data_IF_199356767362
#
_entry.id   IF_199356767362
#
_cell.length_a   1.000
_cell.length_b   1.000
_cell.length_c   1.000
_cell.angle_alpha   90.00
_cell.angle_beta   90.00
_cell.angle_gamma   90.00
#
_symmetry.space_group_name_H-M   'P 1'
#
loop_
_entity.id
_entity.type
_entity.pdbx_description
1 polymer ?
#
# COMPACT_ATOMS: atom_id res chain seq x y z
N UNK A 1 -17.05 14.40 11.02
CA UNK A 1 -15.84 15.28 9.82
C UNK A 1 -14.91 15.41 10.99
N UNK A 2 -14.73 16.44 11.92
CA UNK A 2 -13.85 17.02 12.86
C UNK A 2 -12.73 15.86 13.31
N UNK A 3 -13.07 14.84 14.42
CA UNK A 3 -12.14 13.79 14.78
C UNK A 3 -11.43 13.14 13.58
N UNK A 4 -11.91 13.02 12.36
CA UNK A 4 -11.49 12.26 10.87
C UNK A 4 -10.86 13.16 10.37
N UNK A 5 -10.59 14.43 10.29
CA UNK A 5 -9.47 15.46 10.18
C UNK A 5 -8.53 15.61 10.74
N UNK A 6 -8.85 15.27 12.14
CA UNK A 6 -7.44 15.50 12.97
C UNK A 6 -6.82 14.37 12.85
N UNK A 7 -7.40 13.13 12.70
CA UNK A 7 -6.78 11.88 12.88
C UNK A 7 -6.33 11.73 11.55
N UNK A 8 -6.59 11.98 10.52
CA UNK A 8 -6.00 12.16 8.98
C UNK A 8 -4.55 13.09 8.76
N UNK A 9 -4.75 13.87 9.36
CA UNK A 9 -3.86 15.04 9.10
C UNK A 9 -2.97 15.89 10.36
N UNK A 10 -3.50 15.47 11.00
CA UNK A 10 -3.08 16.07 12.92
C UNK A 10 -2.90 17.40 12.49
N UNK A 11 -2.33 18.13 12.75
CA UNK A 11 -2.16 19.71 13.05
C UNK A 11 -2.01 21.03 11.84
N UNK A 12 -2.13 19.87 11.00
CA UNK A 12 -2.42 20.43 9.35
C UNK A 12 -3.72 20.64 9.31
N UNK A 13 -4.82 20.22 9.56
CA UNK A 13 -5.98 20.17 9.44
C UNK A 13 -6.56 19.55 8.05
N UNK A 14 -5.96 19.77 7.09
CA UNK A 14 -5.93 19.14 5.86
C UNK A 14 -5.15 18.77 4.89
N UNK A 15 -5.07 17.49 4.10
CA UNK A 15 -4.26 17.05 3.31
C UNK A 15 -3.72 18.01 2.49
N UNK A 16 -2.22 17.96 2.18
CA UNK A 16 -1.34 18.66 1.09
C UNK A 16 -2.25 18.54 -0.47
N UNK A 17 -1.83 19.49 -1.19
CA UNK A 17 -2.42 19.76 -2.61
C UNK A 17 -1.83 18.24 -3.54
N UNK A 18 -0.70 17.34 -3.38
CA UNK A 18 -0.59 15.81 -3.85
C UNK A 18 -1.32 14.72 -3.39
N UNK A 19 -2.45 14.86 -2.29
CA UNK A 19 -3.40 14.07 -2.45
C UNK A 19 -4.43 13.85 -3.17
N UNK A 20 -4.69 15.73 -3.86
CA UNK A 20 -5.96 15.61 -4.80
C UNK A 20 -5.77 14.63 -5.96
N UNK A 21 -5.55 13.77 -5.91
CA UNK A 21 -5.93 12.82 -6.88
C UNK A 21 -7.04 12.03 -6.95
N UNK A 22 -7.56 11.05 -8.15
CA UNK A 22 -8.36 9.81 -8.20
C UNK A 22 -7.53 8.77 -8.19
N UNK A 23 -8.11 7.30 -8.49
CA UNK A 23 -7.70 5.81 -8.49
C UNK A 23 -7.40 5.87 -10.11
N UNK A 24 -6.73 6.18 -11.25
CA UNK A 24 -6.42 5.95 -12.38
C UNK A 24 -5.64 4.95 -13.15
N UNK A 25 -5.27 4.61 -13.95
CA UNK A 25 -4.72 3.56 -14.80
C UNK A 25 -4.00 4.11 -15.54
N UNK A 26 -2.61 3.76 -15.70
CA UNK A 26 -1.62 3.72 -16.62
C UNK A 26 -1.82 3.42 -18.07
N UNK A 27 -1.87 3.94 -18.90
CA UNK A 27 -2.16 4.24 -20.42
C UNK A 27 -1.27 3.23 -21.52
N UNK A 28 0.18 3.01 -20.70
CA UNK A 28 1.00 2.27 -21.49
C UNK A 28 0.56 0.92 -21.64
N UNK A 29 1.29 0.04 -22.64
CA UNK A 29 1.19 -1.10 -23.01
C UNK A 29 1.88 -2.17 -22.07
N UNK A 30 1.16 -2.87 -21.59
CA UNK A 30 2.25 -4.18 -20.35
C UNK A 30 2.36 -3.14 -19.13
N UNK A 31 1.44 -2.27 -19.14
CA UNK A 31 1.18 -1.45 -17.35
C UNK A 31 -0.26 -0.88 -16.76
N UNK A 32 -0.85 -1.45 -17.53
CA UNK A 32 -2.83 -1.04 -17.45
C UNK A 32 -3.05 -1.74 -16.33
N UNK A 33 -2.08 -3.11 -15.78
CA UNK A 33 -2.92 -2.75 -14.38
C UNK A 33 -2.54 -1.67 -13.27
N UNK A 34 -1.62 -1.05 -13.65
CA UNK A 34 -0.47 -0.45 -12.96
C UNK A 34 -1.66 1.21 -12.54
N UNK A 35 -1.67 1.68 -11.09
CA UNK A 35 -2.15 2.75 -10.77
C UNK A 35 -1.42 4.25 -11.19
N UNK A 36 -1.87 5.08 -11.51
CA UNK A 36 -0.42 6.70 -11.30
C UNK A 36 -0.32 7.11 -10.17
N UNK A 37 0.21 7.89 -10.03
CA UNK A 37 0.69 9.18 -8.93
C UNK A 37 0.79 10.26 -9.58
N UNK A 38 0.41 11.79 -9.36
CA UNK A 38 0.39 12.51 -9.87
C UNK A 38 2.16 13.14 -9.51
N UNK A 39 1.96 13.05 -7.83
CA UNK A 39 3.12 14.04 -6.61
C UNK A 39 2.97 13.27 -5.92
N UNK A 40 4.45 13.65 -5.26
CA UNK A 40 4.76 12.45 -4.03
C UNK A 40 4.05 13.58 -2.79
N UNK A 41 3.77 12.00 -1.71
CA UNK A 41 2.68 12.27 -0.62
C UNK A 41 2.09 10.88 -0.84
N UNK A 42 1.54 10.63 -1.56
CA UNK A 42 -0.09 9.43 -1.26
C UNK A 42 0.28 7.98 -1.62
N UNK A 43 1.98 7.98 -1.90
CA UNK A 43 2.01 6.65 -2.40
C UNK A 43 1.79 5.39 -1.52
N UNK A 44 2.01 5.56 -0.11
CA UNK A 44 1.88 4.20 0.61
C UNK A 44 0.20 4.34 0.65
N UNK A 45 -1.01 5.02 0.25
CA UNK A 45 -2.23 4.90 -0.53
C UNK A 45 -2.04 3.92 -1.88
N UNK A 46 -1.65 4.77 -2.87
CA UNK A 46 -1.80 4.04 -4.05
C UNK A 46 -0.72 2.37 -3.99
N UNK A 47 0.11 2.20 -3.68
CA UNK A 47 1.09 0.72 -3.72
C UNK A 47 0.11 0.18 -2.71
N UNK A 48 -0.61 0.45 -1.82
CA UNK A 48 -1.45 -0.82 -1.49
C UNK A 48 -2.84 -0.86 -1.44
N UNK A 49 -3.18 -0.15 -2.57
CA UNK A 49 -4.44 0.03 -3.26
C UNK A 49 -3.98 -1.11 -4.66
N UNK A 50 -2.93 -0.83 -4.94
CA UNK A 50 -2.39 -1.39 -6.33
C UNK A 50 -2.01 -3.05 -5.78
N UNK A 51 -1.41 -2.91 -4.78
CA UNK A 51 -1.56 -4.27 -4.33
C UNK A 51 -2.52 -5.06 -4.33
N UNK A 52 -3.85 -5.15 -3.79
CA UNK A 52 -5.05 -5.26 -3.77
C UNK A 52 -5.88 -5.32 -5.24
N UNK A 53 -5.87 -4.42 -5.87
CA UNK A 53 -5.51 -4.35 -7.53
C UNK A 53 -5.29 -6.02 -8.24
N UNK A 54 -3.56 -5.93 -7.84
CA UNK A 54 -3.01 -7.51 -8.60
C UNK A 54 -3.57 -8.31 -8.07
N UNK A 55 -3.95 -8.24 -6.26
CA UNK A 55 -4.59 -9.06 -6.05
C UNK A 55 -6.06 -9.83 -6.34
N UNK A 56 -6.61 -8.91 -7.18
CA UNK A 56 -8.36 -8.94 -7.79
C UNK A 56 -7.64 -9.33 -9.08
N UNK A 57 -7.02 -8.70 -9.84
CA UNK A 57 -6.64 -9.38 -11.20
C UNK A 57 -5.83 -10.53 -11.25
N UNK A 58 -5.52 -11.21 -10.20
CA UNK A 58 -4.62 -12.46 -10.04
C UNK A 58 -6.10 -13.80 -10.55
N UNK A 59 -5.44 -14.63 -11.53
CA UNK A 59 -5.96 -16.21 -11.38
C UNK A 59 -4.97 -17.39 -11.27
N UNK A 60 -5.85 -18.22 -10.67
CA UNK A 60 -4.97 -19.72 -10.37
C UNK A 60 -4.39 -20.05 -11.75
N UNK A 61 -5.02 -19.92 -12.74
CA UNK A 61 -4.89 -20.63 -14.06
C UNK A 61 -3.76 -20.18 -14.92
N UNK A 62 -3.91 -18.20 -15.16
CA UNK A 62 -3.20 -17.81 -15.66
C UNK A 62 -2.29 -16.50 -15.10
N UNK A 63 -2.29 -16.34 -13.90
CA UNK A 63 -1.33 -15.71 -12.76
C UNK A 63 -2.30 -14.13 -12.81
N UNK A 64 -1.00 -13.33 -12.67
CA UNK A 64 -1.86 -11.62 -12.53
C UNK A 64 -2.16 -10.80 -13.94
N UNK A 65 -2.76 -10.61 -14.41
CA UNK A 65 -3.49 -9.98 -15.58
C UNK A 65 -2.83 -8.95 -15.72
N UNK A 66 -1.31 -8.61 -16.30
CA UNK A 66 -1.15 -7.40 -16.21
C UNK A 66 -1.49 -6.19 -17.44
N UNK A 67 -2.39 -7.00 -18.09
CA UNK A 67 -2.61 -6.19 -19.42
C UNK A 67 -4.73 -6.21 -19.54
N UNK A 68 -5.15 -5.68 -18.25
CA UNK A 68 -6.52 -5.61 -17.95
C UNK A 68 -6.90 -4.47 -19.28
N UNK A 69 -7.94 -4.83 -19.46
CA UNK A 69 -9.01 -3.54 -20.03
C UNK A 69 -9.71 -2.96 -19.50
N UNK A 70 -10.04 -1.83 -20.21
CA UNK A 70 -11.06 -1.10 -18.71
C UNK A 70 -11.82 -1.50 -18.19
N UNK A 71 -12.90 -2.60 -18.20
CA UNK A 71 -13.92 -3.17 -17.40
C UNK A 71 -13.07 -3.81 -16.13
N UNK A 72 -11.76 -4.54 -16.67
CA UNK A 72 -11.48 -5.46 -15.60
C UNK A 72 -10.61 -4.58 -14.55
N UNK A 73 -9.87 -3.26 -15.39
CA UNK A 73 -9.31 -2.52 -14.40
C UNK A 73 -10.40 -1.79 -13.40
N UNK A 74 -11.68 -1.34 -13.74
CA UNK A 74 -12.91 -0.68 -13.07
C UNK A 74 -13.01 -1.81 -11.71
N UNK A 75 -13.54 -3.11 -12.49
CA UNK A 75 -13.95 -3.94 -11.37
C UNK A 75 -12.89 -4.67 -10.64
N UNK A 76 -11.15 -4.58 -10.83
CA UNK A 76 -10.49 -4.86 -9.95
C UNK A 76 -10.38 -3.41 -8.41
N UNK A 77 -10.34 -2.51 -9.21
CA UNK A 77 -10.17 -1.01 -8.50
C UNK A 77 -10.90 -1.21 -7.76
N UNK A 78 -12.54 -1.67 -8.29
CA UNK A 78 -14.22 -1.47 -6.99
C UNK A 78 -13.61 -2.61 -5.95
N UNK A 79 -13.40 -4.04 -6.46
CA UNK A 79 -12.89 -5.17 -5.45
C UNK A 79 -12.05 -4.73 -4.65
N UNK A 80 -10.65 -4.16 -4.81
CA UNK A 80 -9.99 -3.38 -3.64
C UNK A 80 -10.09 -2.64 -2.96
N UNK A 81 -11.06 -1.27 -3.38
CA UNK A 81 -11.64 -0.49 -2.70
C UNK A 81 -12.70 -1.45 -1.89
N UNK A 82 -13.51 -2.35 -1.69
CA UNK A 82 -14.51 -3.15 -1.06
C UNK A 82 -13.62 -3.83 -0.04
N UNK A 83 -12.65 -4.30 -0.71
CA UNK A 83 -11.98 -5.49 0.48
C UNK A 83 -11.15 -4.62 1.43
N UNK A 84 -10.47 -3.30 1.27
CA UNK A 84 -10.30 -2.39 1.76
C UNK A 84 -10.99 -2.47 3.24
N UNK A 85 -11.90 -1.29 2.82
CA UNK A 85 -13.31 -1.03 3.57
C UNK A 85 -13.58 -2.21 4.21
N UNK A 86 -14.56 -3.65 3.48
CA UNK A 86 -14.51 -4.67 4.43
C UNK A 86 -14.14 -5.03 5.46
N UNK A 87 -12.70 -5.08 5.64
CA UNK A 87 -11.85 -5.69 6.04
C UNK A 87 -11.34 -4.46 6.97
N UNK A 88 -11.52 -3.28 7.08
CA UNK A 88 -11.82 -2.43 8.07
C UNK A 88 -13.04 -2.38 9.07
N UNK A 89 -13.40 -2.52 8.53
CA UNK A 89 -14.78 -2.64 9.69
C UNK A 89 -15.06 -3.57 10.81
N UNK A 90 -15.32 -3.10 11.98
CA UNK A 90 -15.48 -3.84 13.56
C UNK A 90 -16.81 -3.48 13.66
N UNK A 91 -17.92 -3.17 12.99
CA UNK A 91 -19.25 -3.86 12.67
C UNK A 91 -19.86 -4.37 11.52
N UNK A 92 -21.36 -4.52 11.72
CA UNK A 92 -21.72 -5.48 10.69
C UNK A 92 -21.94 -4.11 9.61
N UNK A 93 -21.34 -3.03 9.32
CA UNK A 93 -21.67 -2.11 8.23
C UNK A 93 -20.05 -1.50 7.88
N UNK A 94 -19.66 -1.49 6.65
CA UNK A 94 -18.68 -0.69 6.07
C UNK A 94 -18.81 0.86 5.62
N UNK A 95 -18.68 1.59 5.60
CA UNK A 95 -18.63 2.91 5.09
C UNK A 95 -17.87 3.40 3.58
N UNK A 96 -18.68 3.96 3.15
CA UNK A 96 -18.05 5.35 2.04
C UNK A 96 -18.89 6.24 1.87
N UNK A 97 -17.86 7.04 1.89
CA UNK A 97 -17.61 8.40 1.75
C UNK A 97 -17.58 8.97 0.65
N UNK A 98 -18.43 9.69 -0.03
CA UNK A 98 -19.53 10.83 -1.73
C UNK A 98 -19.43 11.80 -1.32
N UNK A 99 -19.09 12.70 -2.07
CA UNK A 99 -19.49 14.14 -2.14
C UNK A 99 -21.39 13.65 -2.98
N UNK A 100 -22.46 14.03 -2.39
CA UNK A 100 -24.05 14.31 -2.60
C UNK A 100 -24.23 15.37 -3.85
N UNK A 101 -24.98 15.07 -4.07
CA UNK A 101 -26.03 15.98 -5.01
C UNK A 101 -24.51 16.46 -6.47
N UNK A 102 -25.16 17.77 -6.46
CA UNK A 102 -24.46 18.14 -7.81
C UNK A 102 -23.09 18.18 -7.72
N UNK A 103 -22.48 18.29 -6.61
CA UNK A 103 -21.07 18.42 -5.92
C UNK A 103 -20.72 16.97 -6.50
N UNK A 104 -21.12 15.93 -6.62
CA UNK A 104 -20.86 14.38 -7.57
C UNK A 104 -19.94 14.56 -8.27
N UNK A 105 -20.52 15.55 -9.41
CA UNK A 105 -20.20 15.91 -10.69
C UNK A 105 -19.17 16.49 -10.91
N UNK A 106 -18.97 17.60 -10.00
CA UNK A 106 -18.39 18.55 -9.71
C UNK A 106 -16.87 18.22 -8.35
N UNK A 107 -16.77 17.66 -7.65
CA UNK A 107 -15.90 17.25 -6.66
C UNK A 107 -14.64 17.64 -7.10
N UNK A 108 -14.06 17.31 -8.17
CA UNK A 108 -12.44 17.56 -8.62
C UNK A 108 -12.32 18.96 -8.36
N UNK A 109 -13.55 19.94 -9.08
CA UNK A 109 -13.77 21.60 -9.00
C UNK A 109 -13.45 22.56 -6.95
N UNK A 110 -13.80 21.00 -6.60
CA UNK A 110 -14.01 21.53 -4.85
C UNK A 110 -12.63 21.79 -4.15
N UNK A 111 -12.26 23.05 -3.44
CA UNK A 111 -11.32 22.38 -2.43
C UNK A 111 -11.92 21.61 -1.41
N UNK A 112 -10.97 21.25 -0.33
CA UNK A 112 -11.00 20.39 0.89
C UNK A 112 -11.69 19.97 1.72
N UNK A 113 -11.80 21.93 1.94
CA UNK A 113 -13.22 22.43 2.88
C UNK A 113 -14.52 22.29 2.55
N UNK A 114 -14.46 22.68 0.51
CA UNK A 114 -16.07 22.15 0.51
C UNK A 114 -15.82 21.10 0.25
N UNK A 115 -15.08 20.63 -0.07
CA UNK A 115 -15.59 18.46 -0.04
C UNK A 115 -15.87 18.53 1.17
N UNK A 116 -15.22 18.78 2.77
CA UNK A 116 -15.74 18.25 3.98
C UNK A 116 -17.37 18.77 4.07
N UNK A 117 -17.83 19.69 3.59
CA UNK A 117 -18.91 20.06 3.57
C UNK A 117 -20.20 19.61 3.01
N UNK A 118 -19.59 19.23 1.27
CA UNK A 118 -20.78 18.28 0.65
C UNK A 118 -20.63 16.63 0.56
N UNK A 119 -19.53 16.04 1.20
CA UNK A 119 -19.72 14.15 1.58
C UNK A 119 -20.49 14.00 2.34
N UNK A 120 -21.03 12.87 2.31
CA UNK A 120 -22.19 12.58 3.13
C UNK A 120 -21.76 10.66 3.42
N UNK A 121 -21.69 10.36 4.51
CA UNK A 121 -21.24 8.55 4.59
C UNK A 121 -22.39 7.79 4.35
N UNK A 122 -21.99 6.77 3.45
CA UNK A 122 -23.10 5.79 3.28
C UNK A 122 -22.48 4.49 3.84
N UNK A 123 -23.83 3.59 4.01
CA UNK A 123 -23.06 2.22 4.91
C UNK A 123 -23.55 1.15 4.10
N UNK A 124 -22.89 0.08 4.12
CA UNK A 124 -23.21 -1.02 3.70
C UNK A 124 -22.92 -1.67 4.60
N UNK A 125 -24.02 -3.28 4.30
CA UNK A 125 -24.13 -4.65 5.83
C UNK A 125 -23.96 -5.41 5.15
N UNK A 126 -23.41 -5.63 3.68
CA UNK A 126 -22.85 -7.03 2.92
C UNK A 126 -21.63 -6.45 2.13
N UNK A 127 -20.57 -7.58 1.82
CA UNK A 127 -19.57 -6.96 0.75
C UNK A 127 -20.28 -7.03 -0.23
N UNK A 128 -20.95 -7.65 -0.73
CA UNK A 128 -22.24 -7.23 -2.22
C UNK A 128 -22.39 -6.28 -2.35
N UNK A 129 -23.33 -5.76 -1.43
CA UNK A 129 -24.00 -4.14 -1.15
C UNK A 129 -22.84 -2.89 -1.13
N UNK A 130 -21.91 -3.36 -0.79
CA UNK A 130 -20.52 -2.08 -0.74
C UNK A 130 -19.59 -2.67 -2.02
N UNK A 131 -20.06 -3.43 -2.66
CA UNK A 131 -19.21 -3.57 -3.97
C UNK A 131 -19.86 -2.95 -4.77
N UNK A 132 -21.35 -2.70 -4.68
CA UNK A 132 -22.22 -2.18 -5.75
C UNK A 132 -21.91 -0.77 -5.51
N UNK A 133 -22.09 -0.40 -4.46
CA UNK A 133 -22.25 1.24 -3.81
C UNK A 133 -20.72 1.39 -4.75
N UNK A 134 -19.60 0.65 -4.17
CA UNK A 134 -18.36 1.23 -4.81
C UNK A 134 -18.41 1.22 -6.43
N UNK A 135 -19.01 0.30 -7.37
CA UNK A 135 -19.08 0.61 -8.65
C UNK A 135 -20.04 1.84 -8.95
N UNK A 136 -20.70 2.01 -8.39
CA UNK A 136 -21.28 3.02 -8.96
C UNK A 136 -20.83 4.14 -8.59
N UNK A 137 -20.09 4.63 -7.96
CA UNK A 137 -19.32 5.62 -7.40
C UNK A 137 -17.66 5.65 -8.15
N UNK A 138 -17.01 4.86 -8.90
CA UNK A 138 -15.92 5.21 -9.76
C UNK A 138 -16.02 6.10 -10.23
N UNK A 139 -16.82 7.04 -11.56
CA UNK A 139 -16.50 8.02 -11.75
C UNK A 139 -16.28 8.95 -10.90
N UNK A 140 -16.45 9.09 -9.81
CA UNK A 140 -15.83 10.03 -8.73
C UNK A 140 -14.57 9.92 -8.19
N UNK A 141 -14.46 8.31 -7.74
CA UNK A 141 -13.16 7.88 -7.05
C UNK A 141 -12.09 7.57 -8.02
N UNK A 142 -12.18 7.62 -9.60
CA UNK A 142 -11.02 7.63 -10.16
C UNK A 142 -10.62 8.69 -11.07
N UNK A 143 -11.62 10.10 -10.93
CA UNK A 143 -11.13 11.07 -11.19
C UNK A 143 -9.93 11.86 -10.93
N UNK A 144 -9.32 11.99 -11.95
CA UNK A 144 -7.77 12.52 -11.91
C UNK A 144 -7.09 13.33 -11.28
N UNK A 145 -8.30 14.41 -11.51
CA UNK A 145 -7.86 15.96 -11.16
C UNK A 145 -8.88 15.85 -9.79
N UNK A 146 -9.89 14.96 -9.17
CA UNK A 146 -10.70 14.49 -7.94
C UNK A 146 -9.77 14.35 -6.70
N UNK A 147 -10.81 13.29 -5.84
CA UNK A 147 -10.48 13.57 -4.04
C UNK A 147 -10.15 11.87 -4.02
N UNK A 148 -10.26 11.16 -4.62
CA UNK A 148 -10.82 10.05 -4.54
C UNK A 148 -9.90 9.35 -3.79
N UNK A 149 -8.50 9.41 -3.67
CA UNK A 149 -7.59 8.96 -2.65
C UNK A 149 -7.96 9.61 -1.21
N UNK A 150 -8.70 10.94 -1.45
CA UNK A 150 -8.72 11.33 -0.28
C UNK A 150 -10.13 10.46 0.40
N UNK A 151 -11.22 10.44 -0.09
CA UNK A 151 -12.36 9.85 -0.31
C UNK A 151 -11.94 8.45 0.41
N UNK A 152 -11.20 7.60 -0.48
CA UNK A 152 -10.71 6.30 0.54
C UNK A 152 -10.77 6.43 1.74
N UNK A 153 -9.40 6.78 2.43
CA UNK A 153 -9.06 7.38 3.88
C UNK A 153 -10.08 7.68 4.37
N UNK A 154 -10.92 8.80 4.24
CA UNK A 154 -11.92 9.32 4.82
C UNK A 154 -12.65 7.83 5.27
N UNK A 155 -13.19 7.30 4.42
CA UNK A 155 -14.13 5.96 4.58
C UNK A 155 -13.58 4.74 5.29
N UNK A 156 -12.00 4.46 5.44
CA UNK A 156 -11.54 3.85 5.85
C UNK A 156 -11.67 4.32 7.57
N UNK A 157 -11.30 5.55 7.84
CA UNK A 157 -11.25 5.52 9.26
C UNK A 157 -12.82 5.28 9.66
N UNK A 158 -13.83 5.77 8.60
CA UNK A 158 -15.25 5.74 9.46
C UNK A 158 -15.63 4.11 9.56
N UNK A 159 -15.39 3.36 8.67
CA UNK A 159 -15.23 2.03 8.27
C UNK A 159 -14.88 1.62 9.69
N UNK A 160 -13.78 1.79 10.20
CA UNK A 160 -12.94 1.56 11.43
C UNK A 160 -13.18 1.88 12.65
N UNK A 161 -13.67 3.18 12.65
CA UNK A 161 -14.19 3.95 13.60
C UNK A 161 -13.19 4.90 14.17
N UNK A 162 -13.00 5.94 14.58
CA UNK A 162 -11.94 6.66 14.83
C UNK A 162 -11.21 6.61 16.30
N UNK A 163 -12.21 5.87 17.08
CA UNK A 163 -11.77 5.42 18.49
C UNK A 163 -10.74 3.91 18.51
N UNK A 164 -11.24 2.97 17.37
CA UNK A 164 -10.61 1.91 16.81
C UNK A 164 -9.44 2.05 16.66
N UNK A 165 -9.19 3.13 14.97
CA UNK A 165 -8.26 3.64 14.66
C UNK A 165 -6.98 3.75 15.83
N UNK A 166 -7.34 4.97 16.63
CA UNK A 166 -6.48 5.13 17.66
C UNK A 166 -6.33 4.06 19.25
N UNK A 167 -6.80 3.22 18.56
CA UNK A 167 -6.99 1.83 19.61
C UNK A 167 -5.87 0.92 19.14
N UNK A 168 -5.84 1.11 17.76
CA UNK A 168 -4.68 0.61 17.24
C UNK A 168 -3.16 1.04 17.23
N UNK A 169 -3.08 2.31 17.03
CA UNK A 169 -1.75 2.84 16.66
C UNK A 169 -1.20 2.24 18.33
N UNK A 170 0.07 2.35 18.39
CA UNK A 170 0.95 2.41 19.10
C UNK A 170 0.76 3.98 20.03
N UNK A 171 0.55 5.03 19.11
CA UNK A 171 0.78 6.25 19.32
C UNK A 171 -0.32 6.85 19.01
N UNK A 172 -1.68 6.65 20.02
CA UNK A 172 -3.17 7.59 19.68
C UNK A 172 -3.45 8.88 19.24
N UNK A 173 -2.44 9.83 19.52
CA UNK A 173 -2.38 11.21 18.95
C UNK A 173 -2.11 11.45 18.00
N UNK A 174 -1.26 10.60 17.36
CA UNK A 174 -0.50 10.59 15.76
C UNK A 174 -1.73 10.89 14.94
N UNK A 175 -0.82 11.48 13.41
CA UNK A 175 -1.74 11.76 12.21
C UNK A 175 -1.45 10.25 11.74
N UNK A 176 -2.53 9.82 11.18
CA UNK A 176 -2.30 8.90 9.67
C UNK A 176 -1.56 9.70 8.06
N UNK A 177 -1.39 10.80 8.31
CA UNK A 177 -0.59 11.17 7.92
C UNK A 177 0.79 11.72 8.25
N UNK A 178 1.83 11.49 7.89
CA UNK A 178 3.43 11.75 8.95
C UNK A 178 3.42 12.59 8.61
N UNK A 179 4.99 12.96 8.49
CA UNK A 179 6.02 14.41 8.22
C UNK A 179 5.85 14.72 7.03
N UNK A 180 5.78 15.73 6.06
CA UNK A 180 5.88 16.24 5.09
C UNK A 180 4.85 15.55 3.96
N UNK A 181 3.74 15.06 4.13
CA UNK A 181 2.44 14.72 3.87
C UNK A 181 2.91 13.17 3.37
N UNK A 182 3.53 12.50 3.92
CA UNK A 182 3.79 11.35 3.25
C UNK A 182 3.05 10.30 4.28
N UNK A 183 2.60 8.88 3.88
CA UNK A 183 1.25 7.97 4.60
C UNK A 183 2.52 7.20 5.11
N UNK A 184 1.88 7.21 6.70
CA UNK A 184 2.45 6.30 7.41
C UNK A 184 1.99 4.74 7.57
N UNK A 185 3.33 4.14 7.90
CA UNK A 185 3.07 2.51 8.13
C UNK A 185 1.33 1.87 8.42
N UNK A 186 0.25 3.32 9.79
CA UNK A 186 -0.36 2.60 10.24
C UNK A 186 -1.45 3.04 8.86
N UNK A 187 -1.72 3.53 8.17
CA UNK A 187 -2.16 3.94 7.03
C UNK A 187 -2.25 2.77 6.47
N UNK A 188 -0.85 2.24 5.23
CA UNK A 188 -0.74 0.98 4.65
C UNK A 188 -0.85 0.00 5.15
N UNK A 189 -0.65 -0.56 6.26
CA UNK A 189 -1.57 -1.57 7.33
C UNK A 189 -3.28 -1.43 7.33
N UNK A 190 -3.61 -0.75 7.72
CA UNK A 190 -4.98 -0.17 8.00
C UNK A 190 -5.81 -0.67 6.29
N UNK A 191 -5.36 -0.26 4.92
CA UNK A 191 -5.35 -0.46 4.19
C UNK A 191 -5.32 -1.85 3.50
N UNK A 192 -4.43 -2.29 4.11
CA UNK A 192 -4.12 -3.99 3.33
C UNK A 192 -4.56 -5.43 4.50
N UNK A 193 -4.66 -4.16 5.93
CA UNK A 193 -5.29 -5.83 6.97
C UNK A 193 -6.65 -4.87 7.61
N UNK A 194 -6.81 -4.10 7.09
CA UNK A 194 -8.54 -3.27 8.17
C UNK A 194 -8.22 -2.57 9.40
N UNK A 195 -6.84 -2.99 10.00
CA UNK A 195 -6.23 -2.44 11.26
C UNK A 195 -5.25 -1.47 11.28
N UNK A 196 -4.83 -0.99 11.67
CA UNK A 196 -4.46 0.25 11.74
C UNK A 196 -2.83 0.24 12.86
N UNK A 197 -2.50 -0.86 12.77
CA UNK A 197 -1.09 -1.33 13.40
C UNK A 197 -0.04 -0.82 12.86
N UNK A 198 1.08 0.09 13.99
CA UNK A 198 2.15 0.74 14.03
C UNK A 198 3.16 -0.03 13.20
N UNK A 199 3.15 -1.52 13.56
CA UNK A 199 4.31 -2.16 13.19
C UNK A 199 3.87 -3.26 12.29
N UNK A 200 5.21 -4.17 11.78
CA UNK A 200 5.15 -4.90 10.65
C UNK A 200 5.56 -6.20 10.96
N UNK A 201 5.73 -6.28 12.22
CA UNK A 201 6.06 -7.85 13.12
C UNK A 201 5.19 -8.34 13.04
N UNK A 202 5.19 -9.69 13.78
CA UNK A 202 3.81 -10.40 14.54
C UNK A 202 3.70 -10.93 15.63
N UNK A 203 2.24 -10.64 15.78
CA UNK A 203 1.85 -10.56 17.42
C UNK A 203 2.19 -9.35 18.32
N UNK A 204 1.65 -9.05 19.36
CA UNK A 204 2.51 -7.64 20.55
C UNK A 204 3.23 -7.79 21.05
N UNK A 205 4.38 -7.05 21.01
CA UNK A 205 5.39 -6.95 21.67
C UNK A 205 5.46 -6.47 23.00
N UNK A 206 5.62 -6.95 23.96
CA UNK A 206 5.20 -6.18 26.18
C UNK A 206 6.55 -5.94 25.86
N UNK A 207 7.20 -4.50 25.54
CA UNK A 207 8.37 -3.89 26.08
C UNK A 207 8.77 -3.54 27.78
N UNK A 208 8.13 -3.27 28.44
CA UNK A 208 7.72 -3.41 29.75
C UNK A 208 6.03 -3.52 30.38
N UNK A 209 5.49 -3.39 31.60
CA UNK A 209 4.47 -3.78 32.22
C UNK A 209 3.49 -2.80 31.39
N UNK A 210 3.94 -2.21 30.90
CA UNK A 210 2.55 -1.13 30.74
C UNK A 210 2.58 -0.75 28.96
N UNK A 211 3.61 -0.83 28.22
CA UNK A 211 4.48 -0.50 26.96
C UNK A 211 4.05 -1.89 26.26
N UNK A 212 2.87 -1.95 25.05
CA UNK A 212 2.61 -2.81 24.09
C UNK A 212 2.79 -2.09 22.94
N UNK A 213 3.74 -2.60 22.38
CA UNK A 213 4.05 -2.79 20.84
C UNK A 213 2.85 -3.42 19.63
N UNK A 214 2.35 -3.05 19.16
CA UNK A 214 1.05 -4.05 18.77
C UNK A 214 1.28 -4.35 16.93
N UNK A 215 1.93 -5.65 16.74
CA UNK A 215 2.06 -6.61 15.44
C UNK A 215 0.77 -7.00 14.84
N UNK A 216 1.09 -7.82 13.63
CA UNK A 216 0.43 -8.05 13.41
C UNK A 216 -0.24 -9.39 13.94
N UNK A 217 -1.52 -9.30 13.08
CA UNK A 217 -2.33 -10.74 13.95
C UNK A 217 -2.44 -12.06 13.15
N UNK A 218 -2.49 -11.35 11.63
CA UNK A 218 -3.02 -13.19 10.96
C UNK A 218 -2.17 -12.97 9.52
N UNK A 219 -1.91 -14.31 8.82
CA UNK A 219 -1.26 -14.06 7.36
C UNK A 219 -2.00 -13.07 6.00
N UNK A 220 -1.14 -12.79 5.56
CA UNK A 220 -1.88 -11.32 4.93
C UNK A 220 -2.23 -12.02 3.58
N UNK A 221 -3.56 -11.14 2.89
CA UNK A 221 -3.15 -11.38 1.43
C UNK A 221 -2.27 -11.68 0.52
N UNK A 222 -1.70 -9.77 0.63
CA UNK A 222 -0.70 -9.47 0.33
C UNK A 222 -0.09 -9.41 1.09
N UNK A 223 1.66 -8.86 0.94
CA UNK A 223 2.66 -8.97 1.46
C UNK A 223 2.66 -7.52 2.10
N UNK A 224 3.71 -6.97 2.79
CA UNK A 224 4.68 -5.75 3.09
C UNK A 224 6.08 -6.58 2.76
N UNK A 225 7.35 -5.48 2.58
CA UNK A 225 8.65 -5.76 2.69
C UNK A 225 9.38 -4.46 2.74
N UNK A 226 9.99 -4.43 3.69
CA UNK A 226 10.59 -3.21 3.82
C UNK A 226 12.05 -2.62 4.08
N UNK A 227 12.74 -1.63 3.72
CA UNK A 227 14.24 -1.52 3.80
C UNK A 227 14.99 -1.21 5.15
N UNK A 228 13.72 -0.63 6.09
CA UNK A 228 13.86 -0.81 7.28
C UNK A 228 14.58 -2.09 8.42
N UNK A 229 14.51 -2.52 7.53
CA UNK A 229 14.33 -4.46 8.24
C UNK A 229 15.48 -4.66 7.74
N UNK A 230 16.01 -4.17 6.46
CA UNK A 230 17.46 -3.93 5.67
C UNK A 230 18.37 -3.82 7.03
N UNK A 231 18.12 -2.46 6.87
CA UNK A 231 18.84 -1.66 8.57
C UNK A 231 18.48 -2.20 10.16
N UNK A 232 17.77 -3.41 10.09
CA UNK A 232 17.55 -3.58 11.28
C UNK A 232 17.14 -2.65 12.63
N UNK A 233 16.53 -1.96 12.02
CA UNK A 233 15.46 -0.54 12.39
C UNK A 233 14.18 -1.46 12.83
N UNK A 234 13.41 -2.65 11.65
CA UNK A 234 12.13 -3.07 12.52
C UNK A 234 12.57 -4.73 11.63
N UNK A 235 11.62 -5.38 12.10
CA UNK A 235 11.53 -6.67 11.95
C UNK A 235 10.09 -6.91 11.23
N UNK A 236 10.17 -7.21 9.63
CA UNK A 236 9.07 -7.99 9.46
C UNK A 236 8.46 -9.23 9.20
N UNK A 237 7.84 -9.50 10.05
CA UNK A 237 6.98 -10.49 10.37
C UNK A 237 6.39 -11.94 9.56
N UNK A 238 6.86 -12.84 9.86
CA UNK A 238 5.69 -14.38 8.20
C UNK A 238 4.69 -13.66 7.78
N UNK A 239 3.50 -12.92 8.70
CA UNK A 239 2.16 -12.63 8.35
C UNK A 239 2.31 -12.00 7.11
N UNK A 240 3.51 -11.06 7.51
CA UNK A 240 3.39 -9.65 5.96
C UNK A 240 4.28 -10.29 4.98
N UNK A 241 5.46 -11.09 5.51
CA UNK A 241 6.74 -11.64 4.75
C UNK A 241 5.95 -12.52 3.72
N UNK A 242 5.17 -13.54 3.80
CA UNK A 242 4.67 -14.64 3.63
C UNK A 242 3.22 -14.49 2.80
N UNK A 243 3.10 -14.03 2.17
CA UNK A 243 1.35 -13.19 1.85
C UNK A 243 0.86 -15.01 0.90
N UNK A 244 -0.79 -15.05 1.13
CA UNK A 244 -0.85 -15.90 0.14
C UNK A 244 -0.83 -15.56 -1.05
N UNK A 245 -0.99 -14.74 -1.81
CA UNK A 245 -0.40 -14.16 -3.53
C UNK A 245 1.12 -13.69 -2.93
N UNK A 246 1.80 -13.83 -4.30
CA UNK A 246 3.15 -13.30 -4.49
C UNK A 246 3.35 -11.82 -4.68
N UNK A 247 2.43 -10.67 -3.96
CA UNK A 247 2.17 -9.49 -4.58
C UNK A 247 2.78 -9.12 -2.43
N UNK A 248 4.04 -7.51 -2.76
CA UNK A 248 4.15 -6.75 -1.94
C UNK A 248 4.29 -5.65 -1.69
N UNK A 249 3.69 -5.18 -1.04
CA UNK A 249 4.07 -3.45 -0.92
C UNK A 249 5.37 -3.31 -0.21
N UNK A 250 5.94 -2.40 -1.42
CA UNK A 250 7.41 -2.52 -0.80
C UNK A 250 7.43 -0.54 -0.01
N UNK A 251 8.39 -0.78 1.22
CA UNK A 251 8.69 0.26 1.66
C UNK A 251 10.48 0.39 1.82
N UNK A 252 10.75 1.55 1.21
CA UNK A 252 11.84 1.66 0.78
C UNK A 252 11.92 3.62 1.41
N UNK A 253 12.97 3.66 2.23
CA UNK A 253 12.85 4.99 2.56
C UNK A 253 11.20 5.47 3.07
N UNK A 254 11.37 6.75 2.57
CA UNK A 254 9.88 7.49 2.01
C UNK A 254 8.84 6.86 1.02
N UNK A 255 9.41 5.91 0.02
CA UNK A 255 8.67 5.82 -0.56
C UNK A 255 7.99 4.04 -0.93
N UNK A 256 6.28 4.29 -1.67
CA UNK A 256 6.19 3.12 -1.65
C UNK A 256 6.13 2.84 -2.69
N UNK A 257 5.91 1.37 -3.33
CA UNK A 257 5.89 0.75 -4.50
C UNK A 257 5.32 -0.53 -4.34
N UNK A 258 5.41 -1.16 -5.21
CA UNK A 258 4.94 -2.77 -5.88
C UNK A 258 5.48 -3.51 -6.43
N UNK A 259 5.71 -4.67 -5.62
CA UNK A 259 6.78 -5.64 -6.00
C UNK A 259 5.77 -7.17 -6.34
N UNK A 260 5.68 -7.97 -7.30
CA UNK A 260 4.99 -8.73 -7.53
C UNK A 260 5.55 -10.28 -8.17
N UNK A 261 5.49 -11.21 -8.14
CA UNK A 261 5.23 -12.73 -8.80
C UNK A 261 4.37 -13.50 -9.64
N UNK A 262 4.72 -13.16 -10.88
CA UNK A 262 3.86 -14.22 -11.80
C UNK A 262 4.23 -16.12 -11.20
N UNK A 263 5.34 -16.26 -11.11
CA UNK A 263 5.90 -17.97 -9.91
C UNK A 263 5.59 -17.92 -8.86
N UNK A 264 4.80 -18.73 -8.48
CA UNK A 264 4.35 -19.32 -7.11
C UNK A 264 5.52 -19.76 -6.62
N UNK A 265 7.22 -20.30 -6.90
CA UNK A 265 8.32 -20.17 -6.72
C UNK A 265 8.83 -19.03 -5.60
N UNK A 266 8.53 -18.06 -5.86
CA UNK A 266 8.69 -17.20 -5.21
C UNK A 266 8.39 -17.52 -3.52
N UNK A 267 6.82 -17.47 -3.56
CA UNK A 267 6.73 -18.08 -2.05
C UNK A 267 7.04 -19.08 -1.59
N UNK A 268 7.29 -20.41 -2.57
CA UNK A 268 8.11 -21.47 -1.92
C UNK A 268 9.83 -21.34 -1.50
N UNK A 269 10.45 -19.97 -2.33
CA UNK A 269 11.75 -20.29 -1.62
C UNK A 269 12.45 -20.91 -2.67
N UNK A 270 12.03 -21.35 -4.12
CA UNK A 270 12.93 -22.00 -4.72
C UNK A 270 13.19 -21.47 -6.06
N UNK A 271 14.30 -20.98 -6.16
CA UNK A 271 15.20 -20.34 -7.08
C UNK A 271 15.47 -21.42 -8.53
N UNK A 272 15.83 -20.54 -9.15
CA UNK A 272 15.17 -19.02 -9.62
C UNK A 272 13.38 -18.86 -9.72
N UNK A 273 13.78 -17.91 -9.98
CA UNK A 273 12.16 -17.02 -10.17
C UNK A 273 12.64 -15.86 -10.48
N UNK A 274 11.24 -14.90 -11.25
CA UNK A 274 11.18 -13.68 -11.89
C UNK A 274 10.19 -12.92 -10.82
N UNK A 275 10.85 -11.74 -10.31
CA UNK A 275 9.79 -10.29 -9.53
C UNK A 275 9.55 -8.83 -10.65
N UNK A 276 8.58 -8.82 -10.51
CA UNK A 276 7.84 -7.66 -11.34
C UNK A 276 7.95 -6.37 -10.12
N UNK A 277 8.77 -5.09 -10.62
CA UNK A 277 8.56 -4.26 -9.97
C UNK A 277 7.83 -2.92 -10.46
N UNK A 278 7.18 -2.44 -9.82
CA UNK A 278 6.24 -0.94 -10.43
C UNK A 278 6.06 -0.09 -9.59
N UNK A 279 5.86 0.99 -10.02
CA UNK A 279 6.37 2.17 -8.99
C UNK A 279 5.18 3.58 -10.00
N UNK A 280 3.91 3.54 -9.45
CA UNK A 280 3.15 4.97 -9.42
C UNK A 280 3.47 6.15 -9.89
N UNK A 281 4.53 6.99 -9.33
CA UNK A 281 5.42 8.02 -9.25
C UNK A 281 6.29 7.99 -10.69
N UNK A 282 6.75 6.72 -10.94
CA UNK A 282 8.00 6.90 -11.93
C UNK A 282 7.63 7.12 -13.44
N UNK A 283 6.78 7.02 -13.51
CA UNK A 283 6.31 7.14 -15.20
C UNK A 283 6.72 6.19 -16.30
N UNK A 284 6.82 4.86 -15.39
CA UNK A 284 7.40 3.87 -16.37
C UNK A 284 6.51 3.62 -17.89
N UNK A 285 7.54 3.75 -18.33
CA UNK A 285 7.42 3.22 -19.93
C UNK A 285 6.97 1.73 -19.85
N UNK A 286 7.97 0.72 -19.08
CA UNK A 286 8.03 -0.65 -19.00
C UNK A 286 8.11 -1.45 -17.86
N UNK A 287 7.48 -2.48 -17.72
CA UNK A 287 7.10 -3.34 -16.27
C UNK A 287 8.80 -3.43 -16.32
N UNK A 288 9.51 -3.01 -14.72
CA UNK A 288 10.89 -3.15 -14.63
C UNK A 288 10.66 -5.12 -14.33
N UNK A 289 11.32 -5.71 -15.00
CA UNK A 289 11.35 -7.32 -14.34
C UNK A 289 12.85 -7.73 -13.79
N UNK A 290 12.89 -8.30 -12.79
CA UNK A 290 13.90 -8.34 -11.80
C UNK A 290 14.51 -9.80 -11.75
N UNK A 291 15.21 -10.77 -12.68
CA UNK A 291 15.54 -12.22 -12.48
C UNK A 291 16.31 -12.56 -11.20
N UNK A 292 15.88 -13.14 -10.01
CA UNK A 292 16.21 -13.64 -9.12
C UNK A 292 17.04 -14.70 -8.92
N UNK A 293 18.39 -14.79 -8.53
CA UNK A 293 19.06 -16.16 -8.45
C UNK A 293 19.98 -16.36 -7.31
N UNK A 294 20.31 -17.58 -7.39
CA UNK A 294 21.29 -17.67 -5.76
C UNK A 294 22.85 -16.95 -6.54
N UNK A 295 22.90 -15.96 -5.09
CA UNK A 295 24.56 -15.19 -5.35
C UNK A 295 25.77 -16.45 -4.38
N UNK A 296 26.35 -16.45 -5.83
CA UNK A 296 27.33 -17.71 -4.74
C UNK A 296 28.63 -16.60 -3.92
N UNK A 297 28.38 -15.63 -4.12
CA UNK A 297 29.23 -14.16 -2.95
C UNK A 297 28.38 -14.74 -1.40
N UNK A 298 27.10 -14.73 -1.31
CA UNK A 298 26.11 -14.69 0.06
C UNK A 298 25.06 -13.88 -0.06
N UNK A 299 25.05 -12.63 -1.03
CA UNK A 299 24.23 -11.36 -1.32
C UNK A 299 25.31 -10.27 -1.12
N UNK A 300 24.17 -9.26 -0.74
CA UNK A 300 24.57 -8.06 0.22
C UNK A 300 24.97 -7.86 1.46
N UNK A 301 24.29 -9.01 2.19
CA UNK A 301 24.36 -9.38 3.82
C UNK A 301 25.93 -9.77 4.21
N UNK A 302 25.94 -10.87 3.38
CA UNK A 302 27.63 -11.31 3.02
C UNK A 302 28.60 -10.41 2.95
N UNK A 303 28.18 -9.26 1.78
CA UNK A 303 29.08 -8.35 1.78
C UNK A 303 29.39 -7.24 2.36
N UNK A 304 28.52 -6.43 2.68
CA UNK A 304 28.54 -5.60 3.36
C UNK A 304 28.87 -6.13 5.34
N UNK A 305 28.01 -6.88 5.69
CA UNK A 305 27.51 -6.88 7.06
C UNK A 305 26.37 -7.67 7.86
N UNK A 306 26.74 -8.16 8.57
CA UNK A 306 25.18 -8.34 9.79
C UNK A 306 24.71 -7.70 10.60
N UNK A 307 25.77 -6.67 10.97
CA UNK A 307 25.52 -5.92 12.29
C UNK A 307 25.10 -4.25 11.40
N UNK A 308 24.33 -3.95 12.97
CA UNK A 308 23.29 -2.94 12.43
C UNK A 308 24.22 -1.83 12.20
N UNK A 309 25.95 -1.42 12.44
CA UNK A 309 26.56 -0.71 12.13
C UNK A 309 27.42 -0.90 10.67
N UNK A 310 27.35 -2.07 10.41
CA UNK A 310 27.57 -2.16 9.28
C UNK A 310 26.44 -2.04 7.84
N UNK A 311 25.45 -1.95 7.80
CA UNK A 311 23.99 -2.00 7.38
C UNK A 311 23.76 -0.40 7.14
N UNK A 312 24.08 0.13 8.05
CA UNK A 312 23.96 1.80 7.82
C UNK A 312 24.78 2.53 7.44
N UNK A 313 26.29 1.53 6.69
CA UNK A 313 27.31 1.88 5.98
C UNK A 313 26.68 2.00 4.65
N UNK A 314 25.62 1.78 4.33
CA UNK A 314 25.00 1.62 2.89
C UNK A 314 24.77 2.96 2.26
N UNK A 315 24.78 3.53 3.24
CA UNK A 315 24.71 5.31 2.82
C UNK A 315 25.90 5.64 2.06
N UNK A 316 26.03 6.10 0.68
CA UNK A 316 27.41 6.47 -0.10
C UNK A 316 27.78 5.28 -0.79
N UNK A 317 27.43 4.15 -0.29
CA UNK A 317 27.84 2.95 -1.74
C UNK A 317 26.80 2.94 -2.39
N UNK A 318 27.13 2.70 -4.41
CA UNK A 318 26.33 2.02 -4.90
C UNK A 318 25.17 0.98 -4.94
N UNK A 319 24.76 0.46 -3.69
CA UNK A 319 24.02 -0.48 -3.22
C UNK A 319 22.54 -0.13 -4.05
N UNK A 320 21.56 -0.79 -4.88
CA UNK A 320 20.21 -0.35 -5.22
C UNK A 320 19.57 -1.26 -3.91
N UNK A 321 18.93 0.28 -3.45
CA UNK A 321 17.83 -0.55 -2.08
C UNK A 321 16.89 -1.43 -2.23
N UNK A 322 16.71 -1.41 -3.18
CA UNK A 322 15.34 -3.15 -3.59
C UNK A 322 16.18 -3.73 -3.51
N UNK A 323 17.51 -4.08 -4.23
CA UNK A 323 18.21 -5.13 -3.72
C UNK A 323 18.25 -5.91 -2.33
N UNK A 324 18.83 -5.21 -1.55
CA UNK A 324 18.62 -4.99 -0.36
C UNK A 324 17.17 -5.13 0.88
N UNK A 325 16.05 -4.72 0.36
CA UNK A 325 14.37 -4.90 0.82
C UNK A 325 14.14 -6.54 0.06
N UNK A 326 14.41 -6.84 -1.00
CA UNK A 326 14.90 -8.13 -1.59
C UNK A 326 15.46 -9.30 -0.82
N UNK A 327 16.42 -9.18 -0.05
CA UNK A 327 17.25 -10.10 0.07
C UNK A 327 16.60 -10.21 1.61
N UNK A 328 15.69 -9.14 2.24
CA UNK A 328 14.91 -9.53 3.25
C UNK A 328 14.29 -10.57 3.64
N UNK A 329 13.75 -10.82 2.39
CA UNK A 329 12.69 -11.89 1.79
C UNK A 329 13.48 -13.25 1.47
N UNK A 330 14.63 -12.75 0.38
CA UNK A 330 14.97 -14.28 0.05
C UNK A 330 16.88 -14.39 0.11
N UNK A 331 16.96 -13.90 1.08
CA UNK A 331 18.71 -13.94 1.58
C UNK A 331 19.51 -14.95 0.53
N UNK A 332 20.89 -14.26 0.00
CA UNK A 332 22.24 -14.66 -0.53
C UNK A 332 21.77 -14.69 -1.63
N UNK A 333 20.69 -13.90 -2.20
CA UNK A 333 20.27 -13.62 -3.44
C UNK A 333 21.21 -12.71 -3.98
N UNK A 334 21.38 -12.79 -5.91
CA UNK A 334 21.37 -11.67 -6.77
C UNK A 334 20.34 -11.22 -7.58
N UNK A 335 19.78 -9.78 -7.68
CA UNK A 335 19.22 -9.21 -8.30
C UNK A 335 19.88 -9.15 -10.28
N UNK A 336 19.52 -9.31 -11.31
CA UNK A 336 19.18 -8.63 -12.69
C UNK A 336 18.45 -8.07 -12.72
N UNK A 337 18.52 -6.78 -13.20
CA UNK A 337 17.44 -5.79 -13.79
C UNK A 337 17.24 -5.99 -15.65
N UNK A 338 17.60 -6.72 -15.98
CA UNK A 338 17.63 -7.73 -17.33
C UNK A 338 17.21 -6.05 -18.14
N UNK A 339 18.55 -5.66 -18.40
CA UNK A 339 18.79 -4.41 -18.96
C UNK A 339 18.18 -2.46 -18.63
N UNK A 340 17.37 -3.47 -17.35
CA UNK A 340 16.89 -1.73 -16.67
C UNK A 340 18.11 -1.11 -15.78
N UNK A 341 18.17 0.16 -15.71
CA UNK A 341 19.26 1.00 -14.81
C UNK A 341 18.76 0.30 -13.73
N UNK A 342 19.59 0.08 -12.41
CA UNK A 342 19.42 -0.08 -10.95
C UNK A 342 18.83 1.59 -10.20
N UNK A 343 17.99 0.99 -9.37
CA UNK A 343 17.28 2.69 -8.99
C UNK A 343 18.11 2.46 -7.81
N UNK A 344 18.90 2.87 -7.11
CA UNK A 344 19.62 3.75 -6.40
C UNK A 344 19.17 4.62 -5.36
#
# INVERSE_FOLDING_TARGET
MRQVKQLLWGAQGQPPPSWKQGFFFNRHSGLQFGLLQKQGGPCGVLAAVQALILAALHSPTTGFNTTPRVPEQQSALASAITESLWQARMGPTAALVLPEGEAGGAAGRLGYEQLCRAVTQHTASSKEALLDLVRSSLSVLMSEDGWGVVLLVMSLVLSRGVDNVRADMDEPNNSLMGMHGYCTQELVNMIVLGVANSNVFDGNKHLDGSTVLKGISRRCRVGLLTLFEWYKYVEVGPSLKNPTLPVWVICSESHFTVLFAQDARALQNQLPFDLYYYDELANQESIIKLSITKDPRGGWTARVGSSFSDRGKCEGQNIPPLECVIETRWPGVKVNWNGHEAIL
#
